data_IF_488962610880
#
_entry.id   IF_488962610880
#
_cell.length_a   1.000
_cell.length_b   1.000
_cell.length_c   1.000
_cell.angle_alpha   90.00
_cell.angle_beta   90.00
_cell.angle_gamma   90.00
#
_symmetry.space_group_name_H-M   'P 1'
#
loop_
_entity.id
_entity.type
_entity.pdbx_description
1 polymer ?
#
# COMPACT_ATOMS: atom_id res chain seq x y z
N UNK A 1 -8.51 9.01 -1.86
CA UNK A 1 -8.30 7.34 -1.36
C UNK A 1 -7.93 7.30 0.15
N UNK A 2 -8.42 7.60 0.65
CA UNK A 2 -8.34 8.09 2.35
C UNK A 2 -7.99 6.59 2.94
N UNK A 3 -9.38 5.56 3.02
CA UNK A 3 -9.10 4.13 3.97
C UNK A 3 -8.24 3.50 2.64
N UNK A 4 -8.43 3.47 1.61
CA UNK A 4 -7.66 2.73 0.54
C UNK A 4 -6.21 2.31 0.50
N UNK A 5 -5.53 3.92 0.82
CA UNK A 5 -4.41 4.03 0.94
C UNK A 5 -3.90 3.79 2.50
N UNK A 6 -4.49 4.41 3.55
CA UNK A 6 -4.10 3.41 4.86
C UNK A 6 -4.74 2.59 5.62
N UNK A 7 -5.54 1.92 5.10
CA UNK A 7 -5.78 0.73 5.65
C UNK A 7 -4.83 -0.57 5.43
N UNK A 8 -4.17 -1.02 4.11
CA UNK A 8 -2.95 -1.78 4.41
C UNK A 8 -1.57 -1.33 5.05
N UNK A 9 -1.25 0.41 5.22
CA UNK A 9 -0.65 0.75 5.99
C UNK A 9 -0.66 0.55 7.27
N UNK A 10 -1.38 0.70 8.23
CA UNK A 10 -1.98 0.44 9.27
C UNK A 10 -1.77 -1.04 9.46
N UNK A 11 -2.70 -1.59 8.99
CA UNK A 11 -1.99 -3.41 9.10
C UNK A 11 -1.17 -3.47 9.28
N UNK A 12 -0.07 -3.50 8.38
CA UNK A 12 1.56 -3.36 8.01
C UNK A 12 2.23 -3.00 9.18
N UNK A 13 1.78 -2.53 9.90
CA UNK A 13 2.37 -1.15 10.88
C UNK A 13 1.81 -1.98 12.73
N UNK A 14 0.36 -1.97 12.43
CA UNK A 14 0.22 -2.53 14.15
C UNK A 14 0.60 -1.81 15.11
N UNK A 15 0.70 -0.48 15.08
CA UNK A 15 1.26 0.78 15.90
C UNK A 15 2.89 -0.27 16.44
N UNK A 16 3.25 -0.96 16.00
CA UNK A 16 4.78 -1.31 16.59
C UNK A 16 5.93 -0.39 16.30
N UNK A 17 6.82 0.52 16.73
CA UNK A 17 7.67 0.95 15.99
C UNK A 17 8.85 0.08 14.90
N UNK A 18 8.86 -1.04 15.58
CA UNK A 18 9.66 -1.78 14.62
C UNK A 18 9.19 -2.27 12.98
N UNK A 19 7.69 -2.11 13.26
CA UNK A 19 7.08 -2.03 11.64
C UNK A 19 7.01 -1.11 10.76
N UNK A 20 7.19 -0.15 11.27
CA UNK A 20 7.27 1.39 10.60
C UNK A 20 7.81 1.32 9.34
N UNK A 21 8.95 0.60 9.11
CA UNK A 21 8.93 0.35 7.90
C UNK A 21 8.40 -0.74 6.82
N UNK A 22 7.46 -1.06 7.59
CA UNK A 22 6.82 -2.59 6.94
C UNK A 22 5.46 -1.44 6.36
N UNK A 23 4.89 -0.46 7.19
CA UNK A 23 3.83 0.73 7.20
C UNK A 23 4.10 1.84 6.10
N UNK A 24 5.16 2.10 6.07
CA UNK A 24 5.60 2.82 5.13
C UNK A 24 5.76 2.26 3.81
N UNK A 25 6.39 1.28 3.46
CA UNK A 25 6.30 -0.19 2.11
C UNK A 25 4.58 -0.22 1.88
N UNK A 26 3.80 -0.79 2.69
CA UNK A 26 2.71 -0.78 1.94
C UNK A 26 2.20 0.91 1.68
N UNK A 27 2.34 2.00 2.23
CA UNK A 27 1.86 2.88 1.91
C UNK A 27 2.30 3.47 0.23
N UNK A 28 3.38 3.38 0.45
CA UNK A 28 4.55 4.05 -0.69
C UNK A 28 3.86 2.61 -2.08
N UNK A 29 3.76 1.92 -1.65
CA UNK A 29 3.48 0.39 -2.98
C UNK A 29 1.97 0.60 -3.49
N UNK A 30 1.21 1.40 -2.06
CA UNK A 30 -0.31 1.64 -2.75
C UNK A 30 -0.15 3.13 -3.22
N UNK A 31 0.60 3.51 -3.24
CA UNK A 31 0.76 5.31 -4.17
C UNK A 31 1.28 4.79 -5.21
N UNK A 32 2.04 3.90 -5.51
CA UNK A 32 2.58 3.70 -6.50
C UNK A 32 1.37 3.31 -7.37
N UNK A 33 0.52 2.03 -7.32
CA UNK A 33 -0.31 1.45 -7.37
C UNK A 33 -1.51 2.65 -8.44
N UNK A 34 -1.91 3.09 -7.32
CA UNK A 34 -3.09 4.55 -7.58
C UNK A 34 -2.37 5.17 -8.72
N UNK A 35 -1.14 5.71 -8.92
CA UNK A 35 -0.30 6.78 -10.01
C UNK A 35 -0.49 5.59 -11.23
N UNK A 36 -0.37 4.38 -10.90
CA UNK A 36 -0.51 3.89 -12.33
C UNK A 36 -1.83 3.72 -12.57
N UNK A 37 -2.90 3.64 -11.78
CA UNK A 37 -4.38 3.61 -12.29
C UNK A 37 -4.64 4.93 -12.92
N UNK A 38 -4.29 6.31 -12.86
CA UNK A 38 -4.45 7.10 -13.18
C UNK A 38 -4.14 7.46 -14.71
N UNK A 39 -2.63 6.42 -14.47
CA UNK A 39 -2.64 6.42 -16.34
C UNK A 39 -2.71 5.13 -17.04
N UNK A 40 -3.63 4.83 -16.75
CA UNK A 40 -4.31 3.46 -17.33
C UNK A 40 -3.41 2.15 -17.47
N UNK A 41 -2.23 2.25 -16.34
CA UNK A 41 -1.18 1.60 -16.54
C UNK A 41 -0.83 0.26 -15.71
N UNK A 42 -2.21 0.48 -14.63
CA UNK A 42 -2.35 -0.42 -13.49
C UNK A 42 -2.93 -2.18 -13.87
N UNK A 43 -2.07 -2.97 -13.64
CA UNK A 43 -3.05 -4.40 -13.70
C UNK A 43 -2.81 -5.53 -12.14
N UNK A 44 -4.24 -5.35 -12.59
CA UNK A 44 -4.27 -6.55 -11.06
C UNK A 44 -3.42 -7.40 -10.49
N UNK A 45 -2.58 -7.69 -11.41
CA UNK A 45 -1.16 -8.98 -10.89
C UNK A 45 -0.33 -7.95 -10.56
N UNK A 46 -0.14 -6.31 -10.52
CA UNK A 46 0.64 -5.48 -9.91
C UNK A 46 0.21 -5.92 -8.09
N UNK A 47 -0.49 -5.92 -7.67
CA UNK A 47 -0.97 -6.53 -6.17
C UNK A 47 -0.49 -7.03 -5.65
N UNK A 48 0.23 -6.59 -4.28
CA UNK A 48 0.85 -7.78 -3.22
C UNK A 48 -0.17 -8.72 -2.86
N UNK A 49 0.45 -9.91 -3.00
CA UNK A 49 -0.45 -10.92 -3.14
C UNK A 49 -0.35 -10.58 -1.27
N UNK A 50 -1.97 -10.86 -1.29
CA UNK A 50 -2.12 -10.52 0.65
C UNK A 50 -1.54 -12.10 1.17
N UNK A 51 -0.92 -11.72 2.05
CA UNK A 51 -0.27 -12.93 3.08
C UNK A 51 -1.44 -13.68 4.03
#
# INVERSE_FOLDING_TARGET
>A
YGRALQDPALKAWVGKPDNVASGQKALAQRAKLNGLATTARYKPDMEPKAA
#
